data_IF_194394964098
#
_entry.id   IF_194394964098
#
_cell.length_a   1.000
_cell.length_b   1.000
_cell.length_c   1.000
_cell.angle_alpha   90.00
_cell.angle_beta   90.00
_cell.angle_gamma   90.00
#
_symmetry.space_group_name_H-M   'P 1'
#
loop_
_entity.id
_entity.type
_entity.pdbx_description
1 polymer ?
#
# COMPACT_ATOMS: atom_id res chain seq x y z
N UNK A 1 -33.93 -14.33 12.60
CA UNK A 1 -34.43 -12.80 11.77
C UNK A 1 -33.11 -12.41 12.26
N UNK A 2 -32.10 -12.09 11.27
CA UNK A 2 -30.72 -11.62 11.18
C UNK A 2 -30.15 -10.95 12.01
N UNK A 3 -28.99 -11.57 12.08
CA UNK A 3 -27.76 -11.19 12.62
C UNK A 3 -27.06 -10.13 11.64
N UNK A 4 -27.53 -8.77 12.01
CA UNK A 4 -26.42 -7.49 11.42
C UNK A 4 -25.22 -7.83 11.74
N UNK A 5 -24.52 -8.30 10.66
CA UNK A 5 -22.79 -7.99 10.39
C UNK A 5 -22.13 -7.02 11.02
N UNK A 6 -21.98 -7.07 12.38
CA UNK A 6 -20.69 -5.20 12.44
C UNK A 6 -19.99 -4.78 11.20
N UNK A 7 -20.26 -3.58 11.12
CA UNK A 7 -19.00 -3.35 10.05
C UNK A 7 -17.92 -3.69 10.62
N UNK A 8 -17.18 -4.10 9.64
CA UNK A 8 -15.87 -4.47 9.64
C UNK A 8 -14.73 -2.94 9.84
N UNK A 9 -14.75 -2.70 10.80
CA UNK A 9 -13.55 -1.45 11.07
C UNK A 9 -12.50 -1.64 9.77
N UNK A 10 -12.71 -1.53 8.46
CA UNK A 10 -11.48 -1.31 7.53
C UNK A 10 -10.67 -0.67 8.42
N UNK A 11 -9.47 -0.93 9.03
CA UNK A 11 -8.53 0.14 9.88
C UNK A 11 -8.00 0.28 8.67
N UNK A 12 -8.34 1.78 8.52
CA UNK A 12 -7.85 2.35 7.53
C UNK A 12 -6.22 2.78 8.16
N UNK A 13 -5.47 1.59 7.97
CA UNK A 13 -3.90 1.21 8.16
C UNK A 13 -3.11 2.33 7.52
N UNK A 14 -2.72 3.40 8.36
CA UNK A 14 -2.28 4.35 8.49
C UNK A 14 -1.50 4.61 7.01
N UNK A 15 -1.74 5.51 6.03
CA UNK A 15 -1.16 5.04 4.53
C UNK A 15 0.29 6.19 5.00
N UNK A 16 0.11 7.12 5.17
CA UNK A 16 0.83 7.38 5.67
C UNK A 16 2.07 6.93 6.41
N UNK A 17 1.96 6.25 7.32
CA UNK A 17 3.24 5.09 7.96
C UNK A 17 3.85 4.63 6.97
N UNK A 18 2.68 3.91 6.14
CA UNK A 18 2.82 2.85 4.99
C UNK A 18 3.99 3.43 4.11
N UNK A 19 3.39 4.42 3.71
CA UNK A 19 4.74 5.46 2.14
C UNK A 19 6.45 5.84 3.43
N UNK A 20 6.28 6.07 4.36
CA UNK A 20 7.30 6.24 5.24
C UNK A 20 8.41 5.03 5.06
N UNK A 21 7.37 3.84 6.15
CA UNK A 21 8.31 2.44 5.63
C UNK A 21 8.27 1.62 4.52
N UNK A 22 8.47 2.29 2.95
CA UNK A 22 8.15 1.99 1.90
C UNK A 22 9.58 3.09 1.49
N UNK A 23 9.71 4.08 1.66
CA UNK A 23 10.88 5.14 1.46
C UNK A 23 12.06 4.81 2.32
N UNK A 24 11.40 4.65 3.70
CA UNK A 24 13.03 3.81 4.59
C UNK A 24 13.02 2.27 3.48
N UNK A 25 12.27 1.69 3.40
CA UNK A 25 12.73 0.18 3.07
C UNK A 25 14.00 0.41 1.36
N UNK A 26 13.37 1.16 0.73
CA UNK A 26 13.83 1.91 -0.31
C UNK A 26 15.72 2.24 -0.15
N UNK A 27 15.60 2.96 0.89
CA UNK A 27 17.08 3.79 1.72
C UNK A 27 18.08 2.55 1.89
N UNK A 28 17.01 1.29 2.69
CA UNK A 28 17.90 0.11 2.98
C UNK A 28 18.78 -0.80 1.63
N UNK A 29 17.71 -0.51 0.89
CA UNK A 29 18.00 -1.74 -0.23
C UNK A 29 18.85 -1.08 -1.01
N UNK A 30 19.10 0.30 -1.44
CA UNK A 30 19.86 0.57 -1.73
C UNK A 30 21.56 0.88 -1.46
N UNK A 31 21.47 0.02 0.50
CA UNK A 31 22.79 -0.02 0.65
C UNK A 31 23.25 -1.36 0.52
N UNK A 32 22.78 -2.54 -0.25
CA UNK A 32 22.91 -3.57 -0.22
C UNK A 32 23.96 -4.00 -1.50
N UNK A 33 25.08 -4.73 -1.58
CA UNK A 33 25.87 -4.79 -2.27
C UNK A 33 25.10 -5.50 -3.80
N UNK A 34 25.58 -4.64 -4.59
CA UNK A 34 24.99 -5.61 -5.73
C UNK A 34 24.97 -6.86 -6.16
N UNK A 35 24.02 -7.51 -6.02
CA UNK A 35 23.57 -8.67 -7.05
C UNK A 35 22.72 -9.04 -7.78
N UNK A 36 22.59 -10.34 -8.44
CA UNK A 36 21.73 -10.34 -9.04
C UNK A 36 20.17 -10.34 -8.09
N UNK A 37 20.43 -10.94 -7.02
CA UNK A 37 19.60 -11.24 -5.50
C UNK A 37 18.81 -10.32 -5.22
N UNK A 38 19.96 -8.76 -5.60
CA UNK A 38 19.72 -7.43 -4.63
C UNK A 38 18.99 -6.99 -5.59
N UNK A 39 19.03 -6.76 -7.12
CA UNK A 39 18.64 -6.86 -8.28
C UNK A 39 16.98 -7.44 -8.44
N UNK A 40 16.80 -8.53 -8.16
CA UNK A 40 15.38 -9.10 -7.97
C UNK A 40 14.46 -8.66 -6.84
N UNK A 41 15.34 -8.13 -5.53
CA UNK A 41 14.47 -8.01 -4.50
C UNK A 41 14.20 -6.57 -5.15
N UNK A 42 14.84 -5.23 -5.64
CA UNK A 42 14.65 -4.17 -5.89
C UNK A 42 12.91 -4.17 -7.03
N UNK A 43 13.22 -5.28 -8.09
CA UNK A 43 12.04 -5.33 -8.83
C UNK A 43 10.61 -6.07 -8.32
N UNK A 44 11.31 -6.53 -7.30
CA UNK A 44 9.33 -6.97 -6.28
C UNK A 44 9.40 -6.25 -5.49
N UNK A 45 10.41 -5.02 -4.92
CA UNK A 45 10.00 -4.04 -3.96
C UNK A 45 8.62 -3.12 -5.06
N UNK A 46 9.50 -2.67 -6.19
CA UNK A 46 9.04 -1.87 -7.47
C UNK A 46 7.08 -2.09 -7.14
N UNK A 47 7.24 -3.62 -7.73
CA UNK A 47 5.65 -4.48 -8.44
C UNK A 47 5.03 -3.78 -6.62
N UNK A 48 5.98 -4.51 -5.46
CA UNK A 48 4.43 -4.52 -4.05
C UNK A 48 4.05 -2.57 -4.15
N UNK A 49 5.25 -2.22 -3.91
CA UNK A 49 4.39 0.03 -4.22
C UNK A 49 3.76 0.31 -5.14
N UNK A 50 4.10 -0.27 -6.22
CA UNK A 50 2.94 0.43 -7.47
C UNK A 50 1.89 -0.52 -6.90
N UNK A 51 1.84 -1.91 -6.65
CA UNK A 51 -0.20 -2.38 -6.30
C UNK A 51 -0.50 -1.78 -4.82
N UNK A 52 0.31 -1.28 -3.77
CA UNK A 52 -0.44 -0.40 -2.88
C UNK A 52 -0.94 0.64 -3.09
N UNK A 53 -0.09 1.75 -3.67
CA UNK A 53 -0.07 2.91 -4.55
C UNK A 53 -1.69 2.82 -5.42
N UNK A 54 -1.42 1.44 -6.57
CA UNK A 54 -2.57 1.09 -7.26
C UNK A 54 -4.32 1.09 -6.12
N UNK A 55 -4.49 0.18 -5.08
CA UNK A 55 -5.13 0.27 -4.20
C UNK A 55 -5.42 1.48 -3.67
N UNK A 56 -4.65 2.60 -3.38
CA UNK A 56 -4.87 3.81 -2.52
C UNK A 56 -5.83 5.10 -3.62
N UNK A 57 -5.34 4.73 -5.08
CA UNK A 57 -5.82 5.45 -6.09
C UNK A 57 -7.24 4.81 -5.94
N UNK A 58 -7.82 3.65 -6.44
CA UNK A 58 -9.18 3.35 -6.50
C UNK A 58 -9.66 3.36 -4.78
N UNK A 59 -9.19 3.52 -3.40
CA UNK A 59 -9.50 3.82 -2.31
C UNK A 59 -10.23 5.39 -2.06
N UNK A 60 -9.51 6.07 -2.75
CA UNK A 60 -9.70 7.74 -2.77
C UNK A 60 -10.44 8.11 -3.82
N UNK A 61 -10.56 7.15 -5.32
CA UNK A 61 -11.78 7.42 -6.56
C UNK A 61 -13.20 6.64 -6.06
N UNK A 62 -13.38 5.98 -5.06
CA UNK A 62 -14.66 5.43 -4.11
C UNK A 62 -15.20 6.06 -3.08
N UNK A 63 -13.83 6.88 -2.50
CA UNK A 63 -14.37 8.01 -0.99
C UNK A 63 -14.91 9.08 -2.11
N UNK A 64 -14.43 9.72 -2.71
CA UNK A 64 -15.17 10.72 -3.66
C UNK A 64 -15.93 10.89 -4.27
N UNK A 65 -16.69 9.27 -4.40
CA UNK A 65 -18.14 8.93 -4.76
C UNK A 65 -19.06 8.98 -4.65
N UNK A 66 -18.82 9.15 -2.96
CA UNK A 66 -20.28 9.41 -1.98
C UNK A 66 -20.21 10.43 -1.92
N UNK A 67 -20.88 11.75 -3.19
CA UNK A 67 -22.28 12.33 -2.40
C UNK A 67 -22.30 12.85 -3.93
N UNK A 68 -23.10 12.80 -4.60
CA UNK A 68 -24.70 13.72 -5.51
C UNK A 68 -25.85 13.27 -5.16
N UNK A 69 -26.19 14.52 -3.72
CA UNK A 69 -27.49 14.83 -3.65
C UNK A 69 -28.27 13.91 -2.96
#
# INVERSE_FOLDING_TARGET
MNRKAAPMKHDSSDLPALVKEFDLFADELTKLPHSVETTALELRFALLRQAVEAERRTRITEEVNIDPN
#
